data_IF_748129946629
#
_entry.id   IF_748129946629
#
_cell.length_a   1.000
_cell.length_b   1.000
_cell.length_c   1.000
_cell.angle_alpha   90.00
_cell.angle_beta   90.00
_cell.angle_gamma   90.00
#
_symmetry.space_group_name_H-M   'P 1'
#
loop_
_entity.id
_entity.type
_entity.pdbx_description
1 polymer ?
#
# COMPACT_ATOMS: atom_id res chain seq x y z
N UNK A 1 7.60 -23.38 -16.25
CA UNK A 1 7.76 -22.52 -18.02
C UNK A 1 6.83 -21.79 -18.15
N UNK A 2 5.61 -22.20 -17.85
CA UNK A 2 4.93 -20.27 -18.79
C UNK A 2 4.26 -19.33 -17.94
N UNK A 3 4.49 -19.48 -16.37
CA UNK A 3 4.13 -18.20 -15.56
C UNK A 3 5.52 -17.14 -15.04
N UNK A 4 6.42 -17.63 -16.09
CA UNK A 4 7.40 -16.42 -16.07
C UNK A 4 6.93 -15.21 -16.38
N UNK A 5 6.47 -14.79 -17.38
CA UNK A 5 6.10 -13.51 -18.06
C UNK A 5 4.48 -12.63 -17.42
N UNK A 6 3.49 -14.37 -17.02
CA UNK A 6 2.43 -13.42 -15.98
C UNK A 6 2.20 -12.46 -14.87
N UNK A 7 3.28 -13.00 -13.88
CA UNK A 7 3.66 -12.23 -13.07
C UNK A 7 3.97 -10.62 -13.23
N UNK A 8 5.26 -10.36 -13.47
CA UNK A 8 5.17 -9.45 -14.18
C UNK A 8 4.30 -8.53 -14.88
N UNK A 9 3.72 -8.86 -15.64
CA UNK A 9 2.41 -8.32 -16.56
C UNK A 9 1.65 -8.17 -15.59
N UNK A 10 1.01 -8.98 -14.29
CA UNK A 10 0.21 -8.61 -13.67
C UNK A 10 1.00 -6.96 -12.63
N UNK A 11 2.04 -7.41 -12.22
CA UNK A 11 2.55 -6.53 -12.03
C UNK A 11 2.14 -5.14 -12.46
N UNK A 12 2.95 -4.79 -13.37
CA UNK A 12 2.93 -3.19 -14.30
C UNK A 12 1.48 -3.36 -14.33
N UNK A 13 0.59 -3.83 -14.76
CA UNK A 13 -0.78 -3.74 -14.80
C UNK A 13 -1.21 -2.95 -13.64
N UNK A 14 -0.98 -3.91 -12.82
CA UNK A 14 -1.47 -3.42 -11.18
C UNK A 14 -1.49 -2.13 -10.75
N UNK A 15 0.02 -1.72 -11.00
CA UNK A 15 0.90 -0.43 -10.63
C UNK A 15 0.19 0.75 -11.70
N UNK A 16 0.16 0.51 -12.89
CA UNK A 16 -0.61 1.60 -13.49
C UNK A 16 -1.91 1.88 -13.10
N UNK A 17 -2.98 0.67 -12.99
CA UNK A 17 -4.34 1.21 -12.16
C UNK A 17 -3.78 2.30 -10.94
N UNK A 18 -3.23 1.32 -10.00
CA UNK A 18 -3.09 2.03 -8.98
C UNK A 18 -2.29 3.29 -8.72
N UNK A 19 -1.91 3.88 -9.76
CA UNK A 19 -0.80 5.09 -10.24
C UNK A 19 -1.94 6.27 -10.69
N UNK A 20 -2.98 5.54 -11.73
CA UNK A 20 -4.17 6.12 -12.19
C UNK A 20 -5.15 6.59 -11.53
N UNK A 21 -5.19 5.45 -9.98
CA UNK A 21 -6.78 5.87 -9.03
C UNK A 21 -5.71 7.19 -8.12
N UNK A 22 -4.31 6.88 -8.11
CA UNK A 22 -4.12 8.24 -6.92
C UNK A 22 -4.35 9.71 -7.98
N UNK A 23 -3.79 9.66 -9.45
CA UNK A 23 -3.70 10.51 -9.88
C UNK A 23 -5.26 11.35 -9.70
N UNK A 24 -6.58 10.34 -9.63
CA UNK A 24 -7.78 10.76 -9.75
C UNK A 24 -8.11 11.50 -8.48
N UNK A 25 -7.83 10.69 -7.37
CA UNK A 25 -7.71 11.05 -6.22
C UNK A 25 -7.22 12.57 -6.10
N UNK A 26 -5.86 13.45 -6.81
CA UNK A 26 -5.69 14.65 -6.41
C UNK A 26 -6.38 15.52 -6.96
N UNK A 27 -7.59 15.38 -7.76
CA UNK A 27 -8.54 16.33 -7.89
C UNK A 27 -9.38 16.73 -7.09
N UNK A 28 -9.05 15.80 -5.76
CA UNK A 28 -9.70 16.54 -4.61
C UNK A 28 -9.02 16.20 -2.86
N UNK A 29 -7.73 15.95 -3.78
CA UNK A 29 -7.34 15.60 -1.72
C UNK A 29 -5.71 16.13 -2.25
N UNK A 30 -5.58 17.12 -1.26
CA UNK A 30 -3.66 17.39 -1.28
C UNK A 30 -2.87 16.49 -1.54
N UNK A 31 -2.00 17.14 -2.41
CA UNK A 31 -1.10 15.74 -2.67
C UNK A 31 -0.31 14.98 -1.75
N UNK A 32 -0.06 16.01 -0.51
CA UNK A 32 0.61 15.36 0.74
C UNK A 32 -0.17 13.87 1.43
N UNK A 33 -1.69 14.57 1.58
CA UNK A 33 -2.47 13.27 2.39
C UNK A 33 -2.88 12.61 1.21
N UNK A 34 -2.84 12.88 -0.22
CA UNK A 34 -3.24 11.43 -1.02
C UNK A 34 -1.84 10.31 -1.34
N UNK A 35 -0.45 11.29 -1.16
CA UNK A 35 0.51 10.25 -0.99
C UNK A 35 0.47 9.74 0.19
N UNK A 36 0.36 9.94 1.25
CA UNK A 36 0.23 9.54 2.37
C UNK A 36 -0.41 8.42 2.74
N UNK A 37 -2.04 8.32 1.97
CA UNK A 37 -2.83 7.55 1.97
C UNK A 37 -2.48 6.44 1.25
N UNK A 38 -2.08 6.56 -0.02
CA UNK A 38 -1.44 5.50 -1.10
C UNK A 38 -0.44 4.75 -0.63
N UNK A 39 0.13 5.16 0.05
CA UNK A 39 2.13 4.40 0.43
C UNK A 39 1.11 4.06 2.09
N UNK A 40 0.58 4.13 2.30
CA UNK A 40 0.20 3.80 3.99
C UNK A 40 -0.34 2.15 3.80
N UNK A 41 -1.91 2.53 2.35
CA UNK A 41 -2.30 1.44 1.90
C UNK A 41 -1.57 0.46 1.38
N UNK A 42 -0.65 0.71 0.75
CA UNK A 42 0.69 -0.67 0.02
C UNK A 42 1.14 -1.17 1.04
N UNK A 43 1.61 -0.42 2.27
CA UNK A 43 2.49 -0.74 3.18
C UNK A 43 1.99 -1.85 4.32
N UNK A 44 0.63 -1.65 4.55
CA UNK A 44 -0.04 -2.57 5.46
C UNK A 44 -1.18 -3.44 4.42
N UNK A 45 -1.42 -3.19 3.44
CA UNK A 45 -1.43 -4.38 2.25
C UNK A 45 -0.73 -5.39 2.56
N UNK A 46 0.91 -4.72 2.39
CA UNK A 46 1.86 -5.85 1.90
C UNK A 46 1.95 -6.75 2.90
N UNK A 47 2.33 -5.66 4.19
CA UNK A 47 2.60 -6.34 5.32
C UNK A 47 1.51 -7.46 6.05
N UNK A 48 0.63 -7.44 5.78
CA UNK A 48 -0.51 -8.21 5.44
C UNK A 48 -0.59 -9.72 4.84
N UNK A 49 -0.32 -9.41 3.68
CA UNK A 49 -0.36 -10.50 2.46
C UNK A 49 1.36 -11.23 2.70
N UNK A 50 2.18 -10.18 3.25
CA UNK A 50 3.30 -10.93 3.70
C UNK A 50 3.22 -12.24 5.10
N UNK A 51 2.77 -12.04 6.17
CA UNK A 51 2.07 -12.30 7.27
C UNK A 51 0.97 -13.50 7.53
N UNK A 52 0.40 -13.31 5.99
CA UNK A 52 -0.76 -14.58 5.39
C UNK A 52 -0.42 -15.64 4.30
N UNK A 53 -0.07 -15.03 3.62
CA UNK A 53 0.33 -15.70 2.33
C UNK A 53 2.09 -16.42 2.28
N UNK A 54 2.97 -15.69 2.57
CA UNK A 54 4.40 -15.83 2.89
C UNK A 54 5.21 -16.27 4.32
N UNK A 55 3.81 -16.46 5.05
CA UNK A 55 4.92 -17.19 6.39
C UNK A 55 5.78 -16.02 6.93
N UNK A 56 5.99 -14.76 6.40
CA UNK A 56 6.44 -13.48 6.89
C UNK A 56 6.73 -13.64 8.87
N UNK A 57 7.72 -13.87 9.46
CA UNK A 57 7.80 -13.21 10.56
C UNK A 57 6.90 -12.36 11.59
N UNK A 58 5.52 -12.84 11.94
CA UNK A 58 4.22 -12.09 12.88
C UNK A 58 4.89 -11.08 13.77
N UNK A 59 6.22 -10.77 14.07
CA UNK A 59 6.42 -10.25 15.43
C UNK A 59 5.78 -9.08 15.89
N UNK A 60 5.57 -8.73 17.17
CA UNK A 60 4.51 -7.47 17.67
C UNK A 60 5.03 -6.05 17.27
N UNK A 61 6.25 -5.82 17.30
CA UNK A 61 7.28 -4.67 16.45
C UNK A 61 6.66 -4.32 15.36
N UNK A 62 6.44 -5.36 14.31
CA UNK A 62 5.61 -4.89 13.51
C UNK A 62 4.27 -4.54 13.14
N UNK A 63 3.66 -5.35 13.97
CA UNK A 63 2.22 -4.78 13.91
C UNK A 63 2.23 -3.08 14.66
N UNK A 64 3.11 -2.80 15.72
CA UNK A 64 3.09 -1.84 16.11
C UNK A 64 3.65 -0.41 14.95
N UNK A 65 4.49 -1.06 14.23
CA UNK A 65 4.60 -0.16 13.29
C UNK A 65 4.01 -0.05 12.04
N UNK A 66 2.59 -0.82 11.93
CA UNK A 66 2.22 -0.54 10.70
C UNK A 66 0.93 0.21 11.69
N UNK A 67 0.47 0.14 12.51
CA UNK A 67 -0.87 0.64 13.12
C UNK A 67 0.17 2.05 13.46
N UNK A 68 1.50 2.73 13.99
CA UNK A 68 1.96 3.93 13.69
C UNK A 68 1.25 4.35 11.89
N UNK A 69 2.21 3.74 10.80
CA UNK A 69 1.91 4.27 9.96
C UNK A 69 0.43 4.61 9.85
N UNK A 70 -0.60 3.70 10.21
CA UNK A 70 -2.17 3.99 9.79
C UNK A 70 -2.47 5.09 10.66
N UNK A 71 -2.01 5.27 11.98
CA UNK A 71 -2.53 6.35 12.87
C UNK A 71 -2.00 7.86 11.95
N UNK A 72 -0.91 7.75 11.44
CA UNK A 72 -0.06 9.12 10.74
C UNK A 72 -1.07 9.57 9.53
N UNK A 73 -0.97 8.33 8.94
CA UNK A 73 -2.19 8.27 7.62
C UNK A 73 -3.43 9.27 8.20
N UNK A 74 -4.06 8.74 9.27
CA UNK A 74 -5.58 9.40 9.67
C UNK A 74 -5.44 10.70 9.69
N UNK A 75 -4.03 11.12 10.81
CA UNK A 75 -3.84 12.19 11.28
C UNK A 75 -3.76 13.26 10.10
N UNK A 76 -3.17 12.82 9.30
CA UNK A 76 -2.72 14.00 7.44
C UNK A 76 -3.65 13.92 7.14
N UNK A 77 -4.85 13.22 7.27
CA UNK A 77 -6.19 13.44 6.36
C UNK A 77 -7.41 14.44 7.44
N UNK A 78 -7.10 14.43 8.40
CA UNK A 78 -7.79 15.06 9.82
C UNK A 78 -7.16 16.72 10.00
N UNK A 79 -6.17 16.71 9.36
CA UNK A 79 -5.19 18.29 9.28
C UNK A 79 -5.64 18.80 8.08
#
# INVERSE_FOLDING_TARGET
PSFKFLGPIISVISMAVSGILLWLSLKGISIGTAYAVWTGIGAAGTFIIGVLFFNDPSILLRWIGVSLIILGVIFLKTA
#
